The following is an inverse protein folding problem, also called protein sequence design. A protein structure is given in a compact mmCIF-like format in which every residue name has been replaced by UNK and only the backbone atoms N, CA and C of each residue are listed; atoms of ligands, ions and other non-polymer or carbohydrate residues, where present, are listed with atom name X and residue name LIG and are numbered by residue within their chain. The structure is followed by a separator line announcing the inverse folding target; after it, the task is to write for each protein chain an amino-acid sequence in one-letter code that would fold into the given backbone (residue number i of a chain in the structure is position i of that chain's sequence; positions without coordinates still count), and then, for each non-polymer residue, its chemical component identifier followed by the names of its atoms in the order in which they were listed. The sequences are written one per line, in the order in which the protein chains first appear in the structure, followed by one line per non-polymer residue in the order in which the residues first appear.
data_IF_538500936016
#
_entry.id   IF_538500936016
#
_cell.length_a   1.000
_cell.length_b   1.000
_cell.length_c   1.000
_cell.angle_alpha   90.00
_cell.angle_beta   90.00
_cell.angle_gamma   90.00
#
_symmetry.space_group_name_H-M   'P 1'
#
loop_
_entity.id
_entity.type
_entity.pdbx_description
1 polymer ?
#
# COMPACT_ATOMS: atom_id res chain seq x y z
N UNK A 1 -13.14 -18.96 14.09
CA UNK A 1 -12.06 -18.89 14.02
C UNK A 1 -11.90 -18.16 12.59
N UNK A 2 -12.31 -18.34 11.59
CA UNK A 2 -12.33 -17.23 10.49
C UNK A 2 -12.69 -15.54 10.80
N UNK A 3 -14.09 -16.11 11.23
CA UNK A 3 -14.22 -14.30 11.94
C UNK A 3 -13.48 -13.53 12.90
N UNK A 4 -12.73 -14.62 13.86
CA UNK A 4 -11.71 -13.91 14.50
C UNK A 4 -10.37 -13.13 13.72
N UNK A 5 -9.88 -14.59 12.95
CA UNK A 5 -8.66 -13.97 11.59
C UNK A 5 -9.15 -12.72 11.09
N UNK A 6 -10.66 -12.77 10.13
CA UNK A 6 -10.82 -11.46 9.45
C UNK A 6 -10.95 -10.07 10.42
N UNK A 7 -11.42 -9.95 11.93
CA UNK A 7 -11.26 -8.92 12.53
C UNK A 7 -9.89 -8.55 12.92
N UNK A 8 -8.99 -9.36 12.87
CA UNK A 8 -7.26 -9.50 13.46
C UNK A 8 -6.64 -9.27 12.26
N UNK A 9 -6.99 -9.13 11.26
CA UNK A 9 -6.72 -9.14 9.79
C UNK A 9 -6.91 -7.24 9.38
N UNK A 10 -8.17 -7.06 9.92
CA UNK A 10 -8.47 -5.25 9.83
C UNK A 10 -7.58 -4.70 10.34
N UNK A 11 -7.96 -5.41 11.79
CA UNK A 11 -6.88 -4.31 12.55
C UNK A 11 -5.63 -3.70 11.64
N UNK A 12 -5.02 -5.28 11.73
CA UNK A 12 -3.62 -5.28 11.36
C UNK A 12 -3.57 -4.08 10.11
N UNK A 13 -4.69 -4.22 9.11
CA UNK A 13 -4.32 -2.98 8.24
C UNK A 13 -4.49 -1.56 8.60
N UNK A 14 -5.23 -1.69 9.66
CA UNK A 14 -5.72 -0.15 10.18
C UNK A 14 -4.19 0.31 10.78
N UNK A 15 -3.51 -0.63 11.30
CA UNK A 15 -2.45 -0.29 12.10
C UNK A 15 -1.23 0.31 10.97
N UNK A 16 -1.16 -1.15 9.88
CA UNK A 16 -0.15 -0.56 8.92
C UNK A 16 -0.29 0.93 8.19
N UNK A 17 -1.84 1.03 8.05
CA UNK A 17 -2.18 1.93 7.40
C UNK A 17 -1.93 3.78 7.97
N UNK A 18 -1.94 3.34 9.84
CA UNK A 18 -1.93 4.61 10.64
C UNK A 18 -0.20 4.58 10.54
N UNK A 19 0.76 3.76 10.50
CA UNK A 19 2.13 3.67 10.97
C UNK A 19 2.32 4.02 9.49
N UNK A 20 2.33 3.74 8.32
CA UNK A 20 2.49 4.45 6.92
C UNK A 20 2.01 5.67 6.60
N UNK A 21 1.18 6.55 7.34
CA UNK A 21 0.71 7.74 7.67
C UNK A 21 1.70 8.32 8.20
N UNK A 22 2.50 7.81 9.15
CA UNK A 22 3.27 8.64 10.26
C UNK A 22 4.61 8.78 9.49
N UNK A 23 4.88 7.74 8.68
CA UNK A 23 6.17 7.68 7.57
C UNK A 23 6.49 8.24 6.53
N UNK A 24 5.14 8.24 6.14
CA UNK A 24 5.36 8.96 4.72
C UNK A 24 4.08 9.64 4.23
N UNK A 25 3.57 10.28 5.15
CA UNK A 25 2.76 11.48 5.44
C UNK A 25 3.27 13.16 5.42
N UNK A 26 3.02 14.08 5.41
CA UNK A 26 2.85 14.95 5.77
C UNK A 26 3.35 15.58 7.45
N UNK A 27 4.21 15.46 7.89
CA UNK A 27 5.31 15.37 9.56
C UNK A 27 4.68 17.25 10.08
N UNK A 28 4.35 16.88 11.57
CA UNK A 28 4.23 18.46 12.34
C UNK A 28 5.23 19.12 12.10
N UNK A 29 5.01 20.34 12.08
CA UNK A 29 6.53 21.24 11.76
C UNK A 29 7.17 21.28 13.00
N UNK A 30 7.05 21.00 13.93
CA UNK A 30 7.83 20.68 15.23
C UNK A 30 8.80 19.52 15.53
N UNK A 31 9.11 18.71 14.30
CA UNK A 31 9.30 17.47 14.23
C UNK A 31 10.79 17.89 14.29
N UNK A 32 11.88 16.69 14.99
CA UNK A 32 13.61 17.18 15.16
C UNK A 32 13.92 16.60 13.58
N UNK A 33 14.82 17.55 13.52
CA UNK A 33 15.94 17.12 12.28
C UNK A 33 16.45 15.51 12.44
N UNK A 34 17.09 15.47 13.55
CA UNK A 34 17.51 14.18 13.55
C UNK A 34 16.48 12.88 13.03
N UNK A 35 15.15 13.29 13.42
CA UNK A 35 13.88 12.03 12.76
C UNK A 35 14.10 12.28 11.51
N UNK A 36 13.99 13.67 10.58
CA UNK A 36 13.64 13.57 9.55
C UNK A 36 14.85 12.54 8.71
N UNK A 37 16.21 12.99 8.82
CA UNK A 37 17.18 12.62 8.62
C UNK A 37 16.66 10.70 8.42
N UNK A 38 16.77 10.31 9.69
CA UNK A 38 16.81 9.08 10.16
C UNK A 38 15.56 7.94 9.41
N UNK A 39 13.91 9.20 9.35
CA UNK A 39 13.04 8.31 8.78
C UNK A 39 13.13 8.51 6.65
N UNK A 40 13.95 9.31 6.17
CA UNK A 40 14.57 9.04 5.18
C UNK A 40 15.43 8.09 4.91
N UNK A 41 16.54 7.72 5.84
CA UNK A 41 17.16 6.91 5.57
C UNK A 41 17.20 5.54 5.89
N UNK A 42 15.92 4.89 6.64
CA UNK A 42 15.23 4.12 6.82
C UNK A 42 14.26 3.39 5.38
N UNK A 43 13.93 4.60 4.72
CA UNK A 43 12.98 4.25 3.99
C UNK A 43 13.67 4.12 2.72
N UNK A 44 14.71 4.69 2.28
CA UNK A 44 15.82 4.32 1.67
C UNK A 44 16.65 3.19 1.42
N UNK A 45 16.92 2.66 3.03
CA UNK A 45 17.49 1.16 3.27
C UNK A 45 16.54 0.26 2.96
N UNK A 46 15.27 0.60 2.69
CA UNK A 46 14.14 -0.54 2.46
C UNK A 46 13.66 -0.50 1.67
N UNK A 47 14.18 0.52 0.21
CA UNK A 47 14.12 0.71 -0.97
C UNK A 47 12.26 0.97 -1.04
N UNK A 48 11.91 1.45 0.12
CA UNK A 48 10.33 2.25 0.19
C UNK A 48 10.18 3.47 -0.99
N UNK A 49 11.20 4.00 -1.14
CA UNK A 49 11.53 5.42 -2.16
C UNK A 49 11.61 4.68 -3.39
N UNK A 50 10.73 5.42 -4.28
CA UNK A 50 10.66 5.36 -5.89
C UNK A 50 11.69 6.31 -5.86
N UNK A 51 12.99 6.27 -7.09
CA UNK A 51 13.50 6.84 -7.61
C UNK A 51 13.11 7.77 -9.00
N UNK A 52 12.58 6.90 -10.10
CA UNK A 52 12.05 7.13 -11.34
C UNK A 52 10.80 8.27 -11.13
N UNK A 53 10.96 9.61 -12.49
CA UNK A 53 9.96 10.02 -12.54
C UNK A 53 9.36 9.75 -13.69
N UNK A 54 9.69 9.07 -14.65
CA UNK A 54 8.88 9.09 -15.95
C UNK A 54 8.36 7.34 -15.64
N UNK A 55 7.41 7.67 -16.55
CA UNK A 55 6.58 6.26 -16.54
C UNK A 55 7.02 4.91 -16.89
N UNK A 56 8.40 5.08 -17.81
CA UNK A 56 8.77 3.65 -18.10
C UNK A 56 9.87 3.58 -17.33
N UNK A 57 10.93 4.10 -16.56
CA UNK A 57 11.52 4.15 -15.65
C UNK A 57 10.92 3.72 -14.06
N UNK A 58 9.91 4.29 -13.90
CA UNK A 58 9.14 3.88 -12.42
C UNK A 58 8.91 2.75 -12.94
N UNK A 59 8.27 2.01 -14.13
CA UNK A 59 7.87 0.72 -14.45
C UNK A 59 8.41 -0.17 -14.09
N UNK A 60 9.41 -0.41 -14.72
CA UNK A 60 11.13 -0.88 -14.89
C UNK A 60 11.75 -0.71 -13.45
N UNK A 61 11.13 0.48 -12.72
CA UNK A 61 12.20 0.07 -11.18
C UNK A 61 10.88 -0.95 -10.27
N UNK A 62 9.53 -0.66 -10.34
CA UNK A 62 8.54 -1.32 -9.56
C UNK A 62 8.52 -2.57 -10.05
N UNK A 63 8.71 -2.92 -10.88
CA UNK A 63 9.06 -4.43 -11.82
C UNK A 63 10.18 -5.56 -11.33
N UNK A 64 11.08 -4.36 -11.19
CA UNK A 64 12.08 -5.24 -10.30
C UNK A 64 12.37 -5.12 -8.77
N UNK A 65 11.71 -4.42 -8.24
CA UNK A 65 11.66 -4.22 -6.89
C UNK A 65 11.14 -5.20 -5.83
N UNK A 66 12.24 -6.09 -5.56
CA UNK A 66 11.72 -6.57 -4.11
C UNK A 66 10.63 -6.65 -3.08
N UNK A 67 10.68 -5.52 -2.83
CA UNK A 67 9.63 -5.13 -2.01
C UNK A 67 8.37 -5.55 -2.61
N UNK A 68 8.25 -4.81 -3.70
CA UNK A 68 6.82 -4.67 -4.26
C UNK A 68 6.33 -6.75 -4.61
N UNK A 69 7.62 -7.33 -5.13
CA UNK A 69 7.35 -8.50 -6.06
C UNK A 69 7.31 -9.55 -4.84
N UNK A 70 7.31 -9.20 -3.46
CA UNK A 70 7.01 -10.22 -2.28
C UNK A 70 5.41 -9.84 -1.95
N UNK A 71 4.76 -9.34 -2.36
CA UNK A 71 3.19 -9.00 -1.93
C UNK A 71 2.07 -9.17 -3.36
N UNK A 72 2.44 -9.04 -4.45
CA UNK A 72 1.90 -9.28 -5.96
C UNK A 72 2.59 -9.13 -7.26
N UNK A 73 1.54 -9.09 -8.26
CA UNK A 73 2.68 -9.97 -9.29
C UNK A 73 3.16 -8.69 -10.23
N UNK A 74 3.77 -8.28 -11.68
CA UNK A 74 4.34 -8.05 -12.48
C UNK A 74 2.99 -7.03 -13.30
N UNK A 75 1.94 -7.71 -13.44
CA UNK A 75 0.57 -7.49 -13.87
C UNK A 75 -0.17 -6.78 -12.62
N UNK A 76 -0.34 -7.39 -11.38
CA UNK A 76 -0.73 -6.08 -10.27
C UNK A 76 0.04 -4.80 -10.12
N UNK A 77 1.38 -4.86 -10.19
CA UNK A 77 2.12 -3.52 -10.22
C UNK A 77 2.12 -2.81 -11.41
N UNK A 78 1.36 -3.25 -12.65
CA UNK A 78 1.59 -2.66 -13.75
C UNK A 78 0.10 -1.48 -13.58
N UNK A 79 -0.73 -2.80 -13.79
CA UNK A 79 -2.38 -1.86 -13.16
C UNK A 79 -2.31 -1.22 -11.98
N UNK A 80 -1.18 -1.18 -10.73
CA UNK A 80 -1.36 -0.40 -9.94
C UNK A 80 -0.81 1.31 -10.31
N UNK A 81 0.30 1.10 -11.49
CA UNK A 81 1.05 2.05 -11.52
C UNK A 81 -0.05 2.70 -12.65
N UNK A 82 -0.96 2.40 -13.57
CA UNK A 82 -1.32 3.26 -14.52
C UNK A 82 -2.55 3.67 -13.71
N UNK A 83 -3.25 3.00 -13.10
CA UNK A 83 -4.22 4.01 -11.97
C UNK A 83 -3.45 5.08 -10.82
N UNK A 84 -2.47 5.35 -11.19
CA UNK A 84 -1.44 6.18 -9.88
C UNK A 84 -0.79 7.21 -10.15
N UNK A 85 -0.34 6.83 -12.00
CA UNK A 85 0.87 7.39 -12.36
C UNK A 85 0.01 9.38 -12.57
N UNK A 86 -1.07 9.19 -13.15
CA UNK A 86 -1.42 10.24 -13.99
C UNK A 86 -2.44 10.89 -12.86
N UNK A 87 -2.77 10.60 -11.36
CA UNK A 87 -2.79 11.38 -10.54
C UNK A 87 -2.38 11.54 -9.34
N UNK A 88 -0.95 11.31 -9.77
CA UNK A 88 0.35 11.15 -8.59
C UNK A 88 1.09 12.68 -9.51
N UNK A 89 1.09 12.44 -10.60
CA UNK A 89 1.27 13.75 -11.51
C UNK A 89 0.16 15.11 -11.37
N UNK A 90 -0.55 15.21 -11.43
CA UNK A 90 -1.71 16.14 -10.97
C UNK A 90 -1.44 16.36 -9.59
N UNK A 91 -1.50 15.71 -8.46
CA UNK A 91 -1.92 15.94 -6.99
C UNK A 91 -0.99 16.15 -6.41
N UNK A 92 -1.72 16.50 -4.95
CA UNK A 92 -0.19 17.31 -3.80
C UNK A 92 0.27 15.82 -3.43
N UNK A 93 0.07 14.66 -3.96
CA UNK A 93 0.74 13.29 -3.51
C UNK A 93 2.34 13.25 -4.11
N UNK A 94 3.64 13.29 -3.81
CA UNK A 94 4.66 13.03 -4.28
C UNK A 94 4.98 11.57 -4.86
N UNK A 95 5.67 11.62 -5.83
CA UNK A 95 5.85 10.16 -6.77
C UNK A 95 6.88 9.16 -5.91
N UNK A 96 7.66 9.88 -5.02
CA UNK A 96 8.64 8.90 -4.39
C UNK A 96 7.72 7.94 -3.98
N UNK A 97 6.63 8.56 -2.87
CA UNK A 97 6.20 7.32 -2.40
C UNK A 97 5.14 5.85 -3.00
N UNK A 98 5.28 6.28 -4.43
CA UNK A 98 4.41 5.31 -5.20
C UNK A 98 4.48 3.90 -4.42
N UNK A 99 5.27 3.67 -4.31
CA UNK A 99 5.40 2.09 -4.16
C UNK A 99 4.82 1.34 -2.70
N UNK A 100 4.48 2.04 -1.74
CA UNK A 100 3.84 2.15 -0.57
C UNK A 100 2.12 2.37 -1.28
N UNK A 101 1.67 3.22 -1.66
CA UNK A 101 0.58 3.08 -2.30
C UNK A 101 -0.06 1.92 -2.55
N UNK A 102 0.64 1.37 -3.84
CA UNK A 102 0.69 0.05 -4.29
C UNK A 102 0.31 -0.89 -3.60
N UNK A 103 0.99 -1.16 -2.34
CA UNK A 103 0.74 -2.06 -1.43
C UNK A 103 -0.44 -1.98 -0.76
N UNK A 104 -0.46 -0.98 -0.12
CA UNK A 104 -1.51 -0.23 0.89
C UNK A 104 -3.09 -0.50 -0.11
N UNK A 105 -3.25 0.16 -1.37
CA UNK A 105 -4.15 -0.49 -2.37
C UNK A 105 -4.44 -2.18 -2.25
N UNK A 106 -3.57 -2.57 -2.82
CA UNK A 106 -3.66 -3.89 -2.81
C UNK A 106 -4.04 -4.73 -1.69
N UNK A 107 -3.58 -4.42 -0.46
CA UNK A 107 -4.30 -4.68 1.01
C UNK A 107 -5.40 -3.86 1.40
N UNK A 108 -5.89 -3.22 0.71
CA UNK A 108 -7.34 -2.66 0.58
C UNK A 108 -8.22 -3.66 0.00
N UNK A 109 -7.84 -4.13 -1.06
CA UNK A 109 -8.58 -4.91 -2.50
C UNK A 109 -8.53 -6.16 -2.04
N UNK A 110 -7.67 -6.95 -0.73
CA UNK A 110 -7.78 -8.33 0.03
C UNK A 110 -8.85 -8.02 0.92
N UNK A 111 -8.91 -7.01 1.68
CA UNK A 111 -9.61 -6.94 2.45
C UNK A 111 -10.99 -6.78 2.35
N UNK A 112 -11.21 -6.19 0.85
CA UNK A 112 -12.30 -6.09 0.32
C UNK A 112 -13.35 -7.13 -0.15
N UNK A 113 -12.24 -8.01 -0.85
CA UNK A 113 -12.61 -9.38 -1.61
C UNK A 113 -13.04 -10.45 -0.42
N UNK A 114 -12.14 -10.26 0.39
CA UNK A 114 -12.73 -11.18 1.88
C UNK A 114 -13.75 -10.88 2.32
N UNK A 115 -14.51 -9.57 2.50
CA UNK A 115 -15.81 -8.92 3.14
C UNK A 115 -16.35 -9.46 2.11
N UNK A 116 -16.50 -9.51 0.97
CA UNK A 116 -17.49 -9.88 0.05
C UNK A 116 -17.47 -11.23 -0.07
N UNK A 117 -16.32 -11.82 0.31
CA UNK A 117 -16.70 -13.79 0.29
C UNK A 117 -17.45 -14.16 1.44
N UNK A 118 -16.96 -13.25 2.73
CA UNK A 118 -17.44 -13.43 3.87
C UNK A 118 -19.32 -13.32 3.64
N UNK A 119 -19.86 -12.19 3.87
CA UNK A 119 -21.32 -11.72 3.18
C UNK A 119 -21.62 -12.67 1.85
N UNK A 120 -21.08 -13.33 1.27
CA UNK A 120 -21.99 -14.59 0.60
C UNK A 120 -22.12 -15.58 0.90
N UNK A 121 -21.02 -15.75 1.80
CA UNK A 121 -21.19 -17.28 2.25
C UNK A 121 -22.23 -17.01 3.55
N UNK A 122 -22.47 -15.83 3.90
CA UNK A 122 -23.67 -16.00 5.16
C UNK A 122 -24.67 -15.74 4.54
N UNK A 123 -25.16 -15.20 3.44
CA UNK A 123 -26.49 -15.28 2.69
C UNK A 123 -26.76 -16.99 2.24
N UNK A 124 -25.59 -17.39 1.53
CA UNK A 124 -25.88 -18.73 1.53
C UNK A 124 -26.09 -19.63 2.54
N UNK A 125 -25.70 -19.06 3.95
CA UNK A 125 -25.87 -20.39 4.96
C UNK A 125 -27.46 -20.10 5.33
N UNK A 126 -28.18 -18.84 5.61
CA UNK A 126 -28.96 -17.79 5.15
C UNK A 126 -30.09 -18.20 4.56
N UNK A 127 -29.95 -18.92 3.26
CA UNK A 127 -30.79 -19.80 2.03
C UNK A 127 -30.87 -20.87 1.88
N UNK A 128 -30.08 -21.67 3.04
CA UNK A 128 -30.14 -23.09 3.38
C UNK A 128 -30.51 -23.48 4.72
N UNK A 129 -30.94 -22.64 5.06
CA UNK A 129 -31.43 -23.29 6.26
C UNK A 129 -32.99 -22.31 6.30
#
# INVERSE_FOLDING_TARGET
RARNKLREGEEAYKDALRNAKKMLGPLPEYVKDDYLQWREEFLEQHQILAKGNELEELRKELETSDFLNQWMTEEDIDKSLDQHYHSQQEGKRKMVNIKVRIILDKLKEVLINTKELQNQTMKKQQENL
#
